data_IF_323879399941
#
_entry.id   IF_323879399941
#
_cell.length_a   1.000
_cell.length_b   1.000
_cell.length_c   1.000
_cell.angle_alpha   90.00
_cell.angle_beta   90.00
_cell.angle_gamma   90.00
#
_symmetry.space_group_name_H-M   'P 1'
#
loop_
_entity.id
_entity.type
_entity.pdbx_description
1 polymer ?
#
# COMPACT_ATOMS: atom_id res chain seq x y z
N UNK A 1 -0.55 -28.74 -1.84
CA UNK A 1 -0.86 -28.59 -0.23
C UNK A 1 -0.17 -27.81 0.60
N UNK A 2 1.37 -28.83 0.58
CA UNK A 2 2.65 -28.25 1.37
C UNK A 2 2.61 -26.61 1.79
N UNK A 3 2.75 -26.50 0.24
CA UNK A 3 3.52 -24.62 0.20
C UNK A 3 2.22 -23.41 1.15
N UNK A 4 0.97 -24.21 0.55
CA UNK A 4 -0.02 -22.80 2.11
C UNK A 4 0.12 -22.54 3.05
N UNK A 5 0.70 -24.00 3.86
CA UNK A 5 1.11 -24.47 5.05
C UNK A 5 2.15 -23.52 5.92
N UNK A 6 3.73 -23.82 4.77
CA UNK A 6 4.72 -22.85 5.04
C UNK A 6 4.53 -21.33 4.88
N UNK A 7 4.10 -21.01 4.18
CA UNK A 7 3.60 -19.49 3.54
C UNK A 7 3.15 -19.00 4.91
N UNK A 8 1.87 -19.80 5.52
CA UNK A 8 0.84 -19.24 6.60
C UNK A 8 1.57 -18.65 7.86
N UNK A 9 2.63 -20.09 8.41
CA UNK A 9 3.40 -20.01 9.99
C UNK A 9 4.48 -19.11 9.19
N UNK A 10 5.22 -18.67 8.52
CA UNK A 10 6.34 -17.27 8.34
C UNK A 10 5.14 -16.13 8.19
N UNK A 11 3.82 -15.95 7.68
CA UNK A 11 3.34 -14.45 7.85
C UNK A 11 2.89 -14.04 9.16
N UNK A 12 3.12 -15.63 10.06
CA UNK A 12 2.22 -15.20 11.65
C UNK A 12 3.78 -14.89 12.44
N UNK A 13 4.79 -15.47 11.97
CA UNK A 13 5.79 -14.78 12.43
C UNK A 13 6.12 -13.64 12.17
N UNK A 14 5.91 -12.86 10.73
CA UNK A 14 6.54 -11.94 10.28
C UNK A 14 5.30 -10.12 10.74
N UNK A 15 4.08 -11.02 11.33
CA UNK A 15 3.08 -10.17 12.40
C UNK A 15 3.06 -9.88 13.36
N UNK A 16 4.07 -11.35 14.23
CA UNK A 16 4.42 -11.23 15.26
C UNK A 16 5.78 -10.61 15.69
N UNK A 17 6.62 -10.02 15.53
CA UNK A 17 7.71 -9.65 14.90
C UNK A 17 7.77 -7.72 14.80
N UNK A 18 6.73 -7.82 13.65
CA UNK A 18 6.23 -6.42 13.35
C UNK A 18 6.03 -5.62 14.17
N UNK A 19 4.80 -6.33 15.02
CA UNK A 19 3.69 -5.95 16.71
C UNK A 19 4.71 -5.66 17.57
N UNK A 20 6.00 -6.84 17.85
CA UNK A 20 6.97 -6.42 18.59
C UNK A 20 7.64 -5.17 18.24
N UNK A 21 8.08 -4.89 17.44
CA UNK A 21 8.98 -3.60 16.83
C UNK A 21 8.07 -2.53 17.16
N UNK A 22 6.44 -2.29 16.70
CA UNK A 22 6.06 -0.95 16.88
C UNK A 22 5.60 -0.71 18.27
N UNK A 23 5.53 -2.11 19.55
CA UNK A 23 5.89 -1.69 20.44
C UNK A 23 7.07 -1.60 21.56
N UNK A 24 7.90 -2.12 21.19
CA UNK A 24 8.99 -1.76 21.69
C UNK A 24 10.18 -0.57 21.02
N UNK A 25 9.89 -0.07 20.15
CA UNK A 25 10.88 0.94 19.48
C UNK A 25 10.37 2.29 20.65
N UNK A 26 11.21 2.74 20.79
CA UNK A 26 11.40 4.28 21.63
C UNK A 26 12.73 4.65 20.87
N UNK A 27 12.49 6.01 20.58
CA UNK A 27 13.32 7.14 20.22
C UNK A 27 14.51 7.04 21.68
N UNK A 28 14.26 6.92 22.85
CA UNK A 28 15.12 7.46 23.63
C UNK A 28 16.64 6.20 23.69
N UNK A 29 16.12 5.60 22.69
CA UNK A 29 17.33 3.94 23.05
C UNK A 29 18.05 4.29 21.51
N UNK A 30 17.83 5.44 20.62
CA UNK A 30 18.64 5.56 19.88
C UNK A 30 19.18 6.78 19.55
N UNK A 31 18.84 7.62 20.35
CA UNK A 31 19.88 8.74 20.47
C UNK A 31 21.27 8.19 22.05
N UNK A 32 21.28 7.30 22.22
CA UNK A 32 22.10 7.06 23.76
C UNK A 32 23.69 7.09 22.36
N UNK A 33 23.75 6.33 21.28
CA UNK A 33 25.17 6.37 20.61
C UNK A 33 25.12 7.41 19.39
N UNK A 34 24.42 8.37 18.88
CA UNK A 34 24.09 9.54 18.18
C UNK A 34 24.52 10.69 18.75
N UNK A 35 25.90 11.25 19.36
CA UNK A 35 25.72 12.34 19.53
C UNK A 35 26.03 13.34 18.54
N UNK A 36 25.05 13.50 18.09
CA UNK A 36 25.16 14.16 17.01
C UNK A 36 23.35 15.57 16.75
N UNK A 37 23.69 16.81 17.30
CA UNK A 37 22.56 17.43 16.93
C UNK A 37 22.05 17.36 15.88
N UNK A 38 20.92 17.31 15.68
CA UNK A 38 20.11 17.76 14.39
C UNK A 38 19.70 16.52 13.50
N UNK A 39 19.59 15.47 13.88
CA UNK A 39 18.45 14.11 12.73
C UNK A 39 16.81 14.68 13.03
N UNK A 40 16.57 15.84 12.38
CA UNK A 40 14.66 15.91 12.78
C UNK A 40 14.41 14.87 11.59
N UNK A 41 13.68 13.41 12.72
CA UNK A 41 13.14 12.22 11.71
C UNK A 41 12.47 13.41 10.89
N UNK A 42 11.82 12.77 9.44
CA UNK A 42 11.49 13.42 8.32
C UNK A 42 9.73 13.35 8.74
N UNK A 43 9.60 12.09 9.15
CA UNK A 43 8.14 12.34 10.30
C UNK A 43 8.13 13.21 10.99
N UNK A 44 8.83 13.95 12.17
CA UNK A 44 8.39 14.55 13.20
C UNK A 44 8.03 14.01 14.62
N UNK A 45 8.12 12.50 14.30
CA UNK A 45 7.71 11.47 15.48
C UNK A 45 8.52 10.68 16.28
N UNK A 46 8.41 10.57 17.29
CA UNK A 46 9.43 10.32 18.18
C UNK A 46 9.06 8.35 18.53
N UNK A 47 7.95 8.73 18.42
CA UNK A 47 7.19 7.35 18.89
C UNK A 47 6.43 6.94 18.11
N UNK A 48 6.13 5.26 17.73
CA UNK A 48 4.56 5.26 17.04
C UNK A 48 3.18 5.23 17.42
N UNK A 49 3.46 5.41 18.84
CA UNK A 49 2.23 5.49 20.09
C UNK A 49 1.72 6.95 19.87
N UNK A 50 3.01 7.83 19.86
CA UNK A 50 2.35 8.90 20.12
C UNK A 50 2.15 9.31 17.83
N UNK A 51 2.56 8.51 17.28
CA UNK A 51 1.81 8.82 16.21
C UNK A 51 0.87 8.75 16.19
N UNK A 52 0.12 7.28 16.82
CA UNK A 52 -1.20 6.81 16.98
C UNK A 52 -1.93 8.15 17.30
N UNK A 53 -1.45 9.01 18.02
CA UNK A 53 -2.18 10.17 19.15
C UNK A 53 -2.54 11.03 17.73
N UNK A 54 -1.91 11.71 16.98
CA UNK A 54 -1.96 12.28 16.36
C UNK A 54 -2.75 11.33 14.32
N UNK A 55 -2.80 10.50 14.48
CA UNK A 55 -3.74 9.82 13.45
C UNK A 55 -4.86 9.91 13.76
N UNK A 56 -4.59 9.91 15.25
CA UNK A 56 -6.42 10.21 15.92
C UNK A 56 -7.05 11.43 15.98
N UNK A 57 -6.24 12.22 16.43
CA UNK A 57 -6.99 13.80 16.13
C UNK A 57 -7.17 14.06 14.48
N UNK A 58 -6.52 13.60 13.54
CA UNK A 58 -6.56 13.84 12.46
C UNK A 58 -7.54 12.79 11.53
N UNK A 59 -8.11 11.69 12.12
CA UNK A 59 -8.98 10.76 11.47
C UNK A 59 -7.95 9.93 10.27
N UNK A 60 -7.01 9.93 10.69
CA UNK A 60 -5.85 9.52 9.45
C UNK A 60 -5.88 7.53 9.75
N UNK A 61 -5.30 7.18 9.01
CA UNK A 61 -5.46 5.38 8.54
C UNK A 61 -4.02 4.80 8.49
N UNK A 62 -2.92 6.01 8.01
CA UNK A 62 -1.94 5.15 7.34
C UNK A 62 -0.40 5.40 9.06
N UNK A 63 0.10 4.04 9.18
CA UNK A 63 1.06 4.18 9.84
C UNK A 63 2.26 4.37 9.46
N UNK A 64 3.41 5.62 9.57
CA UNK A 64 4.54 5.41 8.56
C UNK A 64 5.42 5.14 9.93
N UNK A 65 5.98 4.32 9.20
CA UNK A 65 7.40 3.61 9.47
C UNK A 65 8.60 4.00 9.20
N UNK A 66 9.75 4.37 9.91
CA UNK A 66 10.93 4.36 9.07
C UNK A 66 11.65 3.06 9.26
N UNK A 67 12.40 2.86 7.71
CA UNK A 67 12.73 1.66 7.34
C UNK A 67 14.33 1.47 8.29
N UNK A 68 15.39 2.63 8.62
CA UNK A 68 16.48 2.69 9.55
C UNK A 68 16.37 1.58 10.49
N UNK A 69 15.24 2.27 11.34
CA UNK A 69 14.45 1.42 12.95
C UNK A 69 14.07 0.27 12.68
N UNK A 70 13.38 -0.04 11.72
CA UNK A 70 13.27 -1.36 11.47
C UNK A 70 14.27 -2.17 11.33
N UNK A 71 15.66 -2.27 10.55
CA UNK A 71 16.58 -2.33 9.98
C UNK A 71 17.79 -2.77 11.46
N UNK A 72 17.12 -1.67 12.23
CA UNK A 72 18.11 -1.53 13.60
C UNK A 72 17.66 -3.22 15.08
N UNK A 73 16.28 -2.73 14.75
CA UNK A 73 15.66 -3.95 15.26
C UNK A 73 15.87 -5.20 14.97
N UNK A 74 15.33 -5.56 13.43
CA UNK A 74 15.48 -7.07 13.14
C UNK A 74 15.94 -7.01 11.78
N UNK A 75 17.26 -7.24 11.01
CA UNK A 75 17.18 -6.66 9.84
C UNK A 75 17.00 -7.78 8.61
N UNK A 76 16.71 -8.75 9.17
CA UNK A 76 16.06 -10.06 8.24
C UNK A 76 14.67 -9.35 8.19
N UNK A 77 14.11 -9.94 9.11
CA UNK A 77 12.61 -8.83 9.24
C UNK A 77 12.41 -7.61 8.05
N UNK A 78 13.45 -6.99 7.59
CA UNK A 78 13.63 -5.87 6.74
C UNK A 78 13.90 -5.85 5.55
N UNK A 79 14.85 -6.49 5.22
CA UNK A 79 15.48 -6.87 3.74
C UNK A 79 14.43 -8.55 2.98
N UNK A 80 14.21 -9.39 4.01
CA UNK A 80 13.45 -10.56 3.39
C UNK A 80 12.05 -10.67 3.49
N UNK A 81 10.98 -9.77 4.10
CA UNK A 81 9.91 -9.93 4.62
C UNK A 81 9.37 -8.24 3.78
N UNK A 82 10.05 -7.15 4.30
CA UNK A 82 9.96 -5.78 3.76
C UNK A 82 10.47 -5.92 1.97
N UNK A 83 11.51 -5.75 2.07
CA UNK A 83 12.49 -5.31 0.97
C UNK A 83 12.03 -6.03 -0.11
N UNK A 84 12.45 -7.23 -0.06
CA UNK A 84 12.73 -8.39 -1.08
C UNK A 84 10.72 -8.91 -1.22
N UNK A 85 9.83 -9.27 -0.77
CA UNK A 85 8.68 -9.55 -1.04
C UNK A 85 7.21 -8.72 -0.53
N UNK A 86 7.65 -7.71 -0.37
CA UNK A 86 6.74 -7.13 0.39
C UNK A 86 5.30 -7.45 0.14
N UNK A 87 5.17 -7.62 -1.22
CA UNK A 87 3.44 -7.65 -1.49
C UNK A 87 3.14 -8.96 -1.10
N UNK A 88 3.91 -9.86 -0.96
CA UNK A 88 4.10 -11.27 -0.70
C UNK A 88 3.45 -10.96 1.28
N UNK A 89 3.84 -9.96 1.91
CA UNK A 89 4.02 -10.26 3.41
C UNK A 89 3.42 -8.34 3.67
N UNK A 90 2.58 -7.97 3.04
CA UNK A 90 1.58 -6.91 3.25
C UNK A 90 0.18 -7.13 4.31
N UNK A 91 -0.08 -8.26 3.84
CA UNK A 91 -1.41 -8.53 4.15
C UNK A 91 -1.29 -8.97 5.98
N UNK A 92 -0.03 -9.56 6.38
CA UNK A 92 0.41 -9.64 7.79
C UNK A 92 0.80 -8.57 7.99
N UNK A 93 1.72 -7.73 7.68
CA UNK A 93 1.99 -6.10 8.34
C UNK A 93 1.01 -5.29 8.38
N UNK A 94 -0.49 -5.64 7.63
CA UNK A 94 -1.39 -4.42 8.20
C UNK A 94 -2.14 -5.39 9.08
N UNK A 95 -2.58 -6.69 9.18
CA UNK A 95 -2.53 -7.05 10.54
C UNK A 95 -2.02 -6.98 11.74
N UNK A 96 -0.63 -6.71 11.88
CA UNK A 96 0.18 -6.21 12.67
C UNK A 96 -0.32 -4.67 13.14
N UNK A 97 -0.61 -3.86 12.23
CA UNK A 97 -1.05 -2.27 12.40
C UNK A 97 -2.60 -2.46 12.79
N UNK A 98 -3.41 -3.45 12.65
CA UNK A 98 -4.53 -3.06 13.18
C UNK A 98 -4.79 -3.74 14.75
N UNK A 99 -3.96 -4.86 15.03
CA UNK A 99 -3.43 -5.42 16.46
C UNK A 99 -2.95 -4.54 17.16
N UNK A 100 -2.35 -3.39 16.50
CA UNK A 100 -1.01 -2.16 17.39
C UNK A 100 -1.86 -1.03 17.42
N UNK A 101 -3.02 -0.87 16.71
CA UNK A 101 -3.92 -0.01 16.77
C UNK A 101 -5.10 -0.06 18.36
N UNK A 102 -5.47 -1.69 17.64
CA UNK A 102 -6.23 -2.11 18.99
C UNK A 102 -6.27 -2.03 20.77
N UNK A 103 -4.32 -2.32 20.69
CA UNK A 103 -3.99 -2.48 21.70
C UNK A 103 -3.62 -0.93 22.47
N UNK A 104 -3.48 -0.03 21.98
CA UNK A 104 -3.19 1.35 22.34
C UNK A 104 -4.61 2.34 22.28
N UNK A 105 -5.06 2.15 21.40
CA UNK A 105 -6.61 3.03 20.45
C UNK A 105 -7.41 1.99 20.55
N UNK A 106 -7.97 1.52 21.33
CA UNK A 106 -9.59 0.91 20.32
C UNK A 106 -10.46 1.00 20.06
N UNK A 107 -10.45 2.58 20.52
CA UNK A 107 -11.53 3.43 19.87
C UNK A 107 -11.63 3.91 18.43
N UNK A 108 -10.23 3.72 18.05
CA UNK A 108 -10.21 3.72 16.24
C UNK A 108 -10.39 2.78 15.21
N UNK A 109 -10.82 1.62 15.92
CA UNK A 109 -10.81 0.12 15.30
C UNK A 109 -12.34 0.45 14.86
N UNK A 110 -13.17 1.11 15.66
CA UNK A 110 -14.56 1.00 15.63
C UNK A 110 -14.83 2.08 15.10
N UNK A 111 -15.67 1.41 13.68
CA UNK A 111 -16.51 2.72 12.66
C UNK A 111 -17.66 2.31 12.71
N UNK A 112 -18.41 3.47 13.03
CA UNK A 112 -19.87 3.98 13.14
C UNK A 112 -20.44 3.18 12.11
N UNK A 113 -21.22 2.06 12.51
CA UNK A 113 -22.04 0.96 11.65
C UNK A 113 -21.35 -0.43 11.69
N UNK A 114 -20.59 -0.78 12.57
CA UNK A 114 -20.04 -2.01 13.29
C UNK A 114 -18.86 -2.48 12.50
N UNK A 115 -18.36 -2.00 11.50
CA UNK A 115 -17.09 -2.59 10.26
C UNK A 115 -16.04 -2.03 11.57
N UNK A 116 -14.84 -3.09 11.36
CA UNK A 116 -13.39 -2.32 11.10
C UNK A 116 -13.01 -1.59 10.46
N UNK A 117 -12.33 -0.55 11.33
CA UNK A 117 -11.41 0.63 10.46
C UNK A 117 -10.53 -0.22 10.03
N UNK A 118 -10.00 -0.26 8.87
CA UNK A 118 -8.71 -0.70 8.17
C UNK A 118 -7.50 0.34 8.34
N UNK A 119 -6.34 0.17 8.82
CA UNK A 119 -5.02 0.53 8.71
C UNK A 119 -4.09 -0.01 7.75
N UNK A 120 -3.36 0.53 7.32
CA UNK A 120 -2.29 0.41 6.45
C UNK A 120 -0.86 1.18 6.87
N UNK A 121 0.53 0.38 6.22
CA UNK A 121 1.79 0.85 6.89
C UNK A 121 2.30 1.44 5.35
N UNK A 122 2.93 2.19 5.51
CA UNK A 122 3.88 3.30 4.64
C UNK A 122 5.02 2.87 5.27
N UNK A 123 6.59 2.82 4.66
CA UNK A 123 7.56 3.09 4.84
C UNK A 123 8.21 3.96 4.21
N UNK A 124 9.50 4.91 5.64
CA UNK A 124 9.67 6.03 4.80
C UNK A 124 11.47 5.65 4.81
N UNK A 125 12.33 6.06 4.69
CA UNK A 125 13.64 6.30 4.26
C UNK A 125 14.34 4.93 3.92
N UNK A 126 13.95 4.53 3.24
CA UNK A 126 14.37 3.53 2.15
C UNK A 126 16.05 4.19 2.05
N UNK A 127 17.16 2.85 2.42
CA UNK A 127 18.48 3.09 2.14
C UNK A 127 18.72 3.67 0.66
N UNK A 128 17.67 3.16 -0.55
CA UNK A 128 18.29 3.19 -1.71
C UNK A 128 16.87 3.73 -2.41
N UNK A 129 17.13 4.77 -3.12
CA UNK A 129 16.60 5.56 -3.78
C UNK A 129 16.80 5.04 -5.30
N UNK A 130 16.17 4.91 -5.92
CA UNK A 130 16.49 4.13 -7.97
C UNK A 130 15.91 5.18 -8.38
N UNK A 131 17.07 5.43 -9.74
CA UNK A 131 16.51 6.06 -11.01
C UNK A 131 15.25 5.37 -11.56
N UNK A 132 14.30 6.22 -12.27
CA UNK A 132 13.50 5.27 -12.58
C UNK A 132 13.66 4.59 -14.50
N UNK A 133 14.76 4.79 -14.60
CA UNK A 133 15.83 3.63 -15.73
C UNK A 133 15.80 2.22 -14.70
N UNK A 134 16.15 2.49 -13.64
CA UNK A 134 16.63 1.28 -12.77
C UNK A 134 15.90 0.41 -12.49
N UNK A 135 14.78 0.75 -12.62
CA UNK A 135 13.59 -0.08 -12.41
C UNK A 135 13.29 -1.28 -12.89
N UNK A 136 13.34 -2.49 -12.69
CA UNK A 136 13.64 -3.59 -14.11
C UNK A 136 12.31 -4.63 -13.22
N UNK A 137 12.41 -5.52 -13.96
CA UNK A 137 11.08 -7.19 -13.84
C UNK A 137 11.90 -7.61 -12.37
N UNK A 138 12.84 -7.63 -11.76
CA UNK A 138 13.74 -7.67 -10.81
C UNK A 138 13.12 -7.10 -9.58
N UNK A 139 12.66 -5.75 -10.21
CA UNK A 139 11.69 -5.44 -8.59
C UNK A 139 10.05 -5.71 -8.64
N UNK A 140 9.64 -6.68 -9.42
CA UNK A 140 8.66 -6.89 -9.61
C UNK A 140 7.82 -7.39 -8.11
N UNK A 141 6.85 -6.63 -7.53
CA UNK A 141 6.87 -7.41 -6.22
C UNK A 141 7.42 -6.84 -4.64
N UNK A 142 8.60 -5.95 -5.15
CA UNK A 142 9.76 -5.60 -3.40
C UNK A 142 8.93 -4.21 -3.38
N UNK A 143 9.59 -3.89 -2.03
CA UNK A 143 9.24 -2.07 -1.64
C UNK A 143 10.84 -1.46 -2.19
N UNK A 144 10.17 -0.57 -3.10
CA UNK A 144 11.19 0.19 -4.07
C UNK A 144 11.18 1.37 -3.39
N UNK A 145 12.58 2.53 -3.54
CA UNK A 145 11.96 4.27 -3.66
C UNK A 145 12.52 4.44 -5.22
N UNK A 146 12.04 5.47 -5.90
CA UNK A 146 12.76 6.03 -6.90
C UNK A 146 12.48 7.88 -7.15
N UNK A 147 13.32 8.16 -7.82
CA UNK A 147 13.01 9.75 -7.39
C UNK A 147 12.59 10.07 -8.87
N UNK A 148 12.02 11.14 -8.97
CA UNK A 148 11.03 11.63 -10.21
C UNK A 148 10.07 12.76 -9.91
N UNK A 149 10.06 13.42 -11.45
CA UNK A 149 8.67 14.91 -11.09
C UNK A 149 7.85 14.44 -11.74
N UNK A 150 7.11 14.92 -10.77
CA UNK A 150 5.00 14.93 -11.22
C UNK A 150 4.90 15.47 -12.47
N UNK A 151 4.61 14.98 -13.54
CA UNK A 151 4.01 15.61 -14.57
C UNK A 151 2.97 15.82 -15.32
N UNK A 152 1.76 15.18 -14.50
CA UNK A 152 0.56 15.00 -14.85
C UNK A 152 0.04 14.40 -13.27
N UNK A 153 -0.98 14.61 -12.67
CA UNK A 153 -2.23 13.86 -12.31
C UNK A 153 -3.37 14.12 -12.39
N UNK A 154 -4.63 12.66 -12.21
CA UNK A 154 -5.64 12.49 -12.28
C UNK A 154 -6.61 13.14 -11.23
N UNK A 155 -7.71 13.36 -11.83
CA UNK A 155 -8.92 13.83 -10.54
C UNK A 155 -8.78 12.28 -9.63
N UNK A 156 -9.01 12.43 -8.87
CA UNK A 156 -9.43 11.85 -7.33
C UNK A 156 -11.04 10.51 -7.59
N UNK A 157 -10.57 9.60 -7.52
CA UNK A 157 -11.94 8.73 -7.95
C UNK A 157 -12.15 7.58 -6.92
N UNK A 158 -13.12 7.07 -6.44
CA UNK A 158 -13.81 5.98 -5.49
C UNK A 158 -13.21 4.77 -6.37
N UNK A 159 -12.15 3.99 -5.75
CA UNK A 159 -12.05 2.63 -6.15
C UNK A 159 -12.58 1.56 -5.09
N UNK A 160 -13.13 0.30 -5.56
CA UNK A 160 -13.70 -0.39 -4.94
C UNK A 160 -12.51 -1.44 -4.77
N UNK A 161 -12.50 -1.55 -2.86
CA UNK A 161 -11.43 -2.20 -2.78
C UNK A 161 -11.64 -3.85 -1.97
N UNK A 162 -13.34 -3.60 -1.57
CA UNK A 162 -13.48 -4.97 -1.41
C UNK A 162 -15.37 -5.06 -1.45
N UNK A 163 -15.81 -5.83 -2.81
CA UNK A 163 -17.00 -6.18 -2.94
C UNK A 163 -18.07 -7.19 -2.33
N UNK A 164 -19.27 -6.71 -1.77
CA UNK A 164 -20.51 -7.52 -1.62
C UNK A 164 -20.69 -7.64 -2.36
N UNK A 165 -21.19 -8.70 -2.98
CA UNK A 165 -21.77 -9.79 -4.53
C UNK A 165 -22.91 -10.23 -3.82
N UNK A 166 -24.38 -10.38 -4.82
CA UNK A 166 -25.68 -10.66 -4.43
C UNK A 166 -25.84 -11.66 -5.36
N UNK A 167 -25.91 -12.83 -4.94
CA UNK A 167 -26.32 -14.16 -5.69
C UNK A 167 -27.54 -14.02 -6.99
N UNK A 168 -27.54 -13.81 -8.16
CA UNK A 168 -28.95 -13.20 -8.54
C UNK A 168 -29.80 -14.67 -8.95
N UNK A 169 -29.39 -15.96 -8.62
CA UNK A 169 -30.51 -16.83 -8.37
C UNK A 169 -30.83 -17.37 -6.62
N UNK A 170 -30.21 -17.29 -5.86
CA UNK A 170 -30.56 -17.22 -4.67
C UNK A 170 -30.62 -15.92 -3.17
N UNK A 171 -30.22 -15.32 -3.88
CA UNK A 171 -30.32 -13.68 -3.18
C UNK A 171 -29.02 -13.50 -1.70
N UNK A 172 -28.54 -14.72 -1.96
CA UNK A 172 -27.13 -14.77 -0.69
C UNK A 172 -26.14 -13.73 -0.60
N UNK A 173 -26.21 -12.89 -0.07
CA UNK A 173 -25.22 -11.95 -0.26
C UNK A 173 -23.70 -12.69 0.05
N UNK A 174 -22.43 -12.28 -0.26
CA UNK A 174 -20.99 -13.00 -0.35
C UNK A 174 -20.40 -11.55 -0.15
N UNK A 175 -20.14 -11.59 0.81
CA UNK A 175 -18.93 -10.42 1.31
C UNK A 175 -17.23 -10.29 1.01
N UNK A 176 -17.22 -9.09 1.27
CA UNK A 176 -16.00 -8.86 1.68
C UNK A 176 -14.77 -9.51 0.27
N UNK A 177 -15.17 -9.60 -1.01
CA UNK A 177 -14.92 -10.12 -2.25
C UNK A 177 -13.70 -8.84 -2.43
N UNK A 178 -12.34 -9.53 -2.12
CA UNK A 178 -11.05 -8.07 -2.35
C UNK A 178 -11.02 -8.56 -4.03
N UNK A 179 -10.92 -6.67 -4.27
CA UNK A 179 -10.95 -6.56 -5.67
C UNK A 179 -9.19 -5.95 -5.77
N UNK A 180 -8.28 -6.74 -6.65
CA UNK A 180 -6.96 -6.68 -7.26
C UNK A 180 -6.86 -6.19 -8.23
N UNK A 181 -7.02 -4.80 -8.92
CA UNK A 181 -6.35 -3.95 -10.15
C UNK A 181 -8.03 -5.01 -10.91
N UNK A 182 -8.62 -5.68 -10.58
CA UNK A 182 -9.44 -6.17 -11.42
C UNK A 182 -11.11 -6.46 -11.28
N UNK A 183 -11.92 -6.08 -11.87
CA UNK A 183 -13.04 -6.37 -11.32
C UNK A 183 -13.35 -8.01 -11.21
N UNK A 184 -13.33 -8.55 -9.52
CA UNK A 184 -13.69 -9.65 -9.31
C UNK A 184 -14.57 -9.78 -9.00
N UNK A 185 -15.26 -11.39 -9.43
CA UNK A 185 -16.52 -12.16 -8.95
C UNK A 185 -16.56 -13.05 -7.91
N UNK A 186 -17.21 -13.30 -7.10
CA UNK A 186 -17.03 -14.71 -6.12
C UNK A 186 -16.84 -15.48 -7.20
N UNK A 187 -16.22 -16.93 -6.85
CA UNK A 187 -16.07 -17.91 -7.81
C UNK A 187 -17.30 -18.70 -7.67
N UNK A 188 -17.73 -19.07 -6.81
CA UNK A 188 -19.13 -19.91 -6.51
C UNK A 188 -19.79 -19.10 -5.29
N UNK A 189 -21.21 -19.72 -5.25
CA UNK A 189 -22.26 -18.93 -4.61
C UNK A 189 -21.28 -19.59 -3.02
N UNK A 190 -22.22 -19.07 -1.64
CA UNK A 190 -21.89 -19.41 -0.20
C UNK A 190 -23.01 -20.58 -0.05
N UNK A 191 -24.22 -20.18 -0.71
CA UNK A 191 -25.10 -21.59 -0.75
C UNK A 191 -24.82 -22.83 -1.15
N UNK A 192 -24.49 -23.49 -0.73
CA UNK A 192 -24.40 -24.97 -1.22
C UNK A 192 -25.24 -25.52 -2.20
N UNK A 193 -25.87 -25.19 -2.13
CA UNK A 193 -27.33 -26.05 -3.08
C UNK A 193 -27.70 -24.86 -4.20
N UNK A 194 -27.14 -23.72 -4.42
CA UNK A 194 -27.37 -22.82 -5.24
C UNK A 194 -26.11 -23.25 -6.76
N UNK A 195 -24.96 -23.41 -5.83
CA UNK A 195 -24.20 -23.80 -7.53
C UNK A 195 -23.80 -22.69 -8.29
N UNK A 196 -24.48 -21.26 -8.00
CA UNK A 196 -24.08 -20.31 -9.39
C UNK A 196 -22.44 -19.70 -9.14
N UNK A 197 -22.01 -19.80 -10.20
CA UNK A 197 -20.94 -19.45 -10.85
C UNK A 197 -20.86 -17.81 -11.30
N UNK A 198 -21.59 -17.14 -12.04
CA UNK A 198 -21.64 -16.71 -13.14
C UNK A 198 -22.43 -15.30 -13.03
N UNK A 199 -23.20 -15.13 -12.64
CA UNK A 199 -24.78 -14.26 -12.26
C UNK A 199 -24.45 -13.68 -10.81
N UNK A 200 -24.37 -12.69 -11.04
CA UNK A 200 -23.52 -11.38 -9.50
C UNK A 200 -24.13 -10.19 -9.92
N UNK A 201 -24.74 -9.91 -8.69
CA UNK A 201 -24.87 -8.58 -8.44
C UNK A 201 -24.39 -7.53 -7.82
N UNK A 202 -23.76 -6.61 -7.61
CA UNK A 202 -23.05 -5.91 -6.69
C UNK A 202 -23.92 -5.24 -5.74
N UNK A 203 -23.59 -5.48 -5.06
CA UNK A 203 -24.16 -4.94 -3.45
C UNK A 203 -23.51 -3.39 -2.65
N UNK A 204 -23.97 -2.57 -3.07
CA UNK A 204 -23.66 -1.08 -2.72
C UNK A 204 -22.76 -0.95 -1.43
N UNK A 205 -24.47 -1.71 -0.32
CA UNK A 205 -24.25 -1.48 1.24
C UNK A 205 -23.12 -2.06 1.73
N UNK A 206 -22.88 -3.23 1.04
CA UNK A 206 -22.00 -3.97 1.50
C UNK A 206 -20.25 -3.52 0.55
N UNK A 207 -20.50 -3.05 0.31
CA UNK A 207 -18.36 -2.45 0.03
C UNK A 207 -18.18 -1.50 0.38
N UNK A 208 -16.71 -1.82 0.07
CA UNK A 208 -16.04 -1.02 0.78
C UNK A 208 -14.89 -0.21 -0.45
N UNK A 209 -15.29 1.25 -0.40
CA UNK A 209 -14.29 2.26 -1.63
C UNK A 209 -12.86 3.15 -0.93
N UNK A 210 -12.42 3.17 -1.31
CA UNK A 210 -10.92 3.59 -1.18
C UNK A 210 -10.69 5.04 -2.11
N UNK A 211 -10.51 6.16 -1.87
CA UNK A 211 -9.82 7.49 -2.89
C UNK A 211 -8.80 7.18 -3.59
N UNK A 212 -8.81 6.59 -4.61
CA UNK A 212 -7.32 6.53 -5.93
C UNK A 212 -7.20 8.09 -6.77
N UNK A 213 -6.00 7.82 -7.13
CA UNK A 213 -5.46 8.73 -7.50
C UNK A 213 -4.46 8.37 -8.44
N UNK A 214 -4.37 8.66 -9.99
CA UNK A 214 -3.21 8.56 -11.09
C UNK A 214 -2.31 9.43 -11.00
N UNK A 215 -0.92 9.18 -11.42
CA UNK A 215 -0.06 10.25 -10.83
C UNK A 215 0.92 9.80 -12.33
N UNK A 216 1.53 10.77 -13.14
CA UNK A 216 2.32 10.49 -14.01
C UNK A 216 3.90 10.95 -13.98
N UNK A 217 4.64 10.43 -13.52
CA UNK A 217 5.75 10.99 -13.23
C UNK A 217 6.96 10.44 -14.05
N UNK A 218 7.86 11.63 -14.54
CA UNK A 218 8.86 11.67 -15.29
C UNK A 218 10.44 11.46 -14.74
N UNK A 219 11.27 11.26 -15.41
CA UNK A 219 13.09 10.85 -15.15
C UNK A 219 13.01 12.65 -14.56
N UNK A 220 13.81 12.52 -13.63
CA UNK A 220 14.68 14.34 -13.38
C UNK A 220 15.63 14.69 -14.68
N UNK A 221 15.22 16.12 -15.07
CA UNK A 221 15.98 16.15 -15.84
C UNK A 221 17.55 16.19 -16.08
N UNK A 222 17.81 15.88 -14.75
CA UNK A 222 19.30 15.37 -14.69
C UNK A 222 19.90 14.27 -14.49
N UNK A 223 18.73 13.60 -14.40
CA UNK A 223 19.25 12.12 -14.38
C UNK A 223 19.03 11.81 -16.05
N UNK A 224 19.01 12.00 -17.02
CA UNK A 224 18.77 11.74 -18.26
C UNK A 224 19.59 11.80 -19.39
N UNK A 225 20.32 10.84 -19.79
CA UNK A 225 21.96 11.06 -20.21
C UNK A 225 21.52 11.88 -21.37
N UNK A 226 22.52 12.40 -22.12
CA UNK A 226 22.68 12.93 -23.18
C UNK A 226 21.67 12.35 -24.33
N UNK A 227 21.06 12.95 -25.14
CA UNK A 227 20.29 12.37 -26.13
C UNK A 227 19.25 11.24 -26.17
N UNK A 228 19.22 11.08 -25.19
CA UNK A 228 17.88 10.03 -24.73
C UNK A 228 16.66 10.76 -24.42
N UNK A 229 15.37 10.10 -24.71
CA UNK A 229 14.02 10.86 -23.90
C UNK A 229 14.01 10.63 -22.75
N UNK A 230 13.31 11.28 -21.88
CA UNK A 230 12.96 11.02 -20.49
C UNK A 230 11.89 10.14 -20.41
N UNK A 231 12.11 9.32 -19.44
CA UNK A 231 10.78 7.95 -19.28
C UNK A 231 10.26 8.03 -18.13
N UNK A 232 8.95 7.87 -18.68
CA UNK A 232 7.72 8.08 -17.82
C UNK A 232 7.03 6.58 -17.08
N UNK A 233 6.59 7.04 -16.04
CA UNK A 233 5.73 5.54 -15.02
C UNK A 233 4.56 6.70 -14.80
N UNK A 234 3.65 5.41 -14.51
CA UNK A 234 2.15 6.01 -13.60
C UNK A 234 2.77 5.24 -12.67
N UNK A 235 2.11 6.12 -11.48
CA UNK A 235 1.09 5.78 -10.09
C UNK A 235 0.31 6.00 -9.77
N UNK A 236 0.29 4.83 -8.99
CA UNK A 236 -1.03 5.07 -8.35
C UNK A 236 -1.17 5.72 -6.85
N UNK A 237 -1.87 6.40 -6.16
CA UNK A 237 -1.53 6.77 -4.61
C UNK A 237 -2.99 6.22 -4.29
N UNK A 238 -3.17 5.81 -2.95
CA UNK A 238 -4.45 5.47 -2.20
C UNK A 238 -4.30 6.02 -1.49
N UNK A 239 -5.38 6.38 -0.66
CA UNK A 239 -6.12 7.08 1.34
C UNK A 239 -5.49 8.03 0.92
N UNK A 240 -4.13 8.12 2.04
CA UNK A 240 -4.02 9.73 2.71
C UNK A 240 -3.21 10.43 1.53
N UNK A 241 -2.62 9.29 0.67
CA UNK A 241 -1.69 9.68 -0.24
C UNK A 241 -1.79 10.76 -1.42
N UNK A 242 -3.11 10.26 -1.98
CA UNK A 242 -4.00 10.98 -2.55
C UNK A 242 -4.15 12.80 -2.61
N UNK A 243 -4.24 13.21 -3.74
CA UNK A 243 -3.84 14.92 -3.67
C UNK A 243 -2.54 15.62 -2.91
N UNK A 244 -1.73 14.42 -2.19
CA UNK A 244 -0.40 14.89 -1.79
C UNK A 244 0.85 15.56 -2.76
N UNK A 245 1.12 14.99 -3.76
CA UNK A 245 1.33 15.18 -5.08
C UNK A 245 1.19 16.28 -5.70
N UNK A 246 1.34 17.37 -6.32
CA UNK A 246 1.26 18.15 -7.65
C UNK A 246 1.97 17.89 -8.63
N UNK A 247 1.48 18.36 -9.65
CA UNK A 247 2.53 18.94 -10.89
C UNK A 247 3.26 19.70 -10.89
N UNK A 248 4.83 19.38 -11.30
CA UNK A 248 6.06 19.91 -11.18
C UNK A 248 6.73 19.39 -9.78
N UNK A 249 6.05 18.83 -8.95
CA UNK A 249 6.75 18.52 -7.94
C UNK A 249 8.13 17.59 -7.92
N UNK A 250 9.31 17.48 -7.73
CA UNK A 250 9.86 16.37 -7.61
C UNK A 250 9.93 15.80 -5.93
N UNK A 251 9.42 14.31 -6.30
CA UNK A 251 9.20 13.66 -5.26
C UNK A 251 9.85 12.35 -5.03
N UNK A 252 10.09 12.09 -3.86
CA UNK A 252 10.71 10.63 -3.60
C UNK A 252 9.36 9.62 -3.59
N UNK A 253 9.28 8.78 -4.58
CA UNK A 253 7.99 7.27 -4.35
C UNK A 253 8.52 6.15 -3.86
N UNK A 254 8.04 6.16 -2.68
CA UNK A 254 8.13 4.71 -2.40
C UNK A 254 6.72 3.64 -2.25
N UNK A 255 7.06 1.93 -2.58
CA UNK A 255 6.09 1.36 -2.96
C UNK A 255 6.61 -0.06 -3.59
N UNK A 256 5.68 -0.45 -3.88
CA UNK A 256 5.77 -2.00 -4.66
C UNK A 256 5.41 -1.29 -6.29
N UNK A 257 6.13 -2.09 -7.27
CA UNK A 257 6.18 -2.21 -8.42
C UNK A 257 5.40 -3.47 -9.10
N UNK A 258 4.41 -3.21 -9.92
CA UNK A 258 3.20 -4.12 -10.37
C UNK A 258 2.90 -4.15 -11.28
N UNK A 259 2.81 -4.92 -12.28
CA UNK A 259 2.69 -5.11 -13.97
C UNK A 259 1.26 -5.37 -13.84
N UNK A 260 0.49 -4.78 -14.51
CA UNK A 260 -1.08 -4.97 -15.25
C UNK A 260 -0.97 -5.16 -16.56
N UNK A 261 -1.96 -6.59 -16.67
CA UNK A 261 -1.85 -6.80 -18.30
C UNK A 261 -2.32 -5.94 -18.96
N UNK A 262 -2.47 -6.01 -20.37
CA UNK A 262 -2.81 -4.73 -21.23
C UNK A 262 -4.46 -5.85 -21.65
N UNK A 263 -5.46 -5.33 -21.56
CA UNK A 263 -6.94 -5.81 -21.66
C UNK A 263 -7.40 -6.36 -20.63
N UNK A 264 -6.86 -6.60 -19.44
CA UNK A 264 -7.52 -6.60 -18.19
C UNK A 264 -8.65 -5.22 -18.36
N UNK A 265 -10.01 -5.37 -18.08
CA UNK A 265 -11.43 -4.77 -17.59
C UNK A 265 -10.64 -3.99 -15.99
N UNK A 266 -10.22 -2.79 -16.15
CA UNK A 266 -10.20 -1.95 -14.66
C UNK A 266 -11.42 -1.90 -13.72
N UNK A 267 -10.90 -2.22 -12.92
CA UNK A 267 -12.22 -1.85 -11.83
C UNK A 267 -12.64 -0.55 -11.77
N UNK A 268 -12.29 0.49 -12.48
CA UNK A 268 -12.65 1.52 -12.43
C UNK A 268 -13.94 2.05 -13.40
N UNK A 269 -14.85 2.52 -12.64
CA UNK A 269 -15.46 3.23 -13.91
C UNK A 269 -15.80 4.29 -14.31
N UNK A 270 -15.59 4.20 -15.57
CA UNK A 270 -15.09 5.44 -16.62
C UNK A 270 -14.06 5.37 -17.07
N UNK A 271 -12.91 4.74 -17.12
CA UNK A 271 -11.63 5.01 -17.84
C UNK A 271 -11.36 3.71 -19.30
N UNK A 272 -12.10 3.98 -19.79
CA UNK A 272 -11.63 3.85 -21.19
C UNK A 272 -10.25 3.82 -22.00
N UNK A 273 -9.59 3.71 -21.12
CA UNK A 273 -8.28 4.26 -21.96
C UNK A 273 -8.12 3.60 -23.23
N UNK A 274 -7.73 4.37 -24.26
CA UNK A 274 -7.00 3.51 -25.41
C UNK A 274 -5.96 3.18 -25.21
N UNK A 275 -5.73 2.02 -24.68
CA UNK A 275 -4.25 1.41 -24.79
C UNK A 275 -3.60 1.19 -25.79
N UNK A 276 -2.51 2.45 -26.74
CA UNK A 276 -1.35 1.83 -27.66
C UNK A 276 -0.60 1.36 -26.75
N UNK A 277 -0.03 0.23 -27.35
CA UNK A 277 0.87 -0.73 -26.88
C UNK A 277 1.73 -0.56 -26.34
N UNK A 278 2.39 -1.33 -25.01
CA UNK A 278 3.63 -1.58 -24.01
C UNK A 278 2.96 -1.80 -22.64
N UNK A 279 3.47 -2.94 -22.33
CA UNK A 279 3.12 -3.29 -21.21
C UNK A 279 3.09 -1.97 -20.11
N UNK A 280 2.06 -1.63 -19.51
CA UNK A 280 1.69 -0.55 -18.33
C UNK A 280 2.01 -1.47 -17.19
N UNK A 281 3.30 -0.67 -16.70
CA UNK A 281 4.08 -1.09 -15.07
C UNK A 281 2.83 0.14 -14.30
N UNK A 282 2.59 -0.26 -13.60
CA UNK A 282 1.94 0.55 -12.17
C UNK A 282 2.65 0.11 -10.80
N UNK A 283 2.71 1.79 -10.55
CA UNK A 283 3.66 1.25 -9.05
C UNK A 283 1.91 1.80 -8.01
N UNK A 284 2.20 1.08 -7.49
CA UNK A 284 1.14 1.19 -5.82
C UNK A 284 2.04 1.80 -4.42
N UNK A 285 1.68 3.07 -4.60
CA UNK A 285 2.40 3.85 -3.37
C UNK A 285 1.77 3.48 -2.03
N UNK A 286 2.70 3.48 -0.97
CA UNK A 286 1.76 4.32 0.29
C UNK A 286 3.22 4.84 0.65
N UNK A 287 2.95 6.44 1.02
CA UNK A 287 3.99 7.77 0.45
C UNK A 287 4.96 7.34 1.74
N UNK A 288 5.94 7.74 1.45
CA UNK A 288 7.20 7.88 2.72
C UNK A 288 7.91 9.01 1.68
N UNK A 289 8.31 10.42 1.98
CA UNK A 289 9.57 10.73 1.33
C UNK A 289 8.77 12.52 1.45
N UNK A 290 9.55 13.42 2.23
CA UNK A 290 9.63 14.70 2.05
C UNK A 290 9.89 15.33 0.36
N UNK A 291 8.87 16.25 0.22
CA UNK A 291 9.10 17.25 -0.71
C UNK A 291 10.33 17.94 -0.55
#
# INVERSE_FOLDING_TARGET
MASASVAVEGGEDVTRTFLSFLNSFSSEDANADAGGEGAENPSGYRDYVEQLELMYERSGTTIYVNFQHLMEFDGVLAHEAVEANFYKYQPFLRRAAVEFVRQHKPAMVRWDGGKEKEFWVAFVNLPRVHRLRELKAENIGQLTSFSGTVTRTSEVRPELLLGAFRCAECDTLVPDVEQQCRYTTPAICLNAQCGNRMKWTLAQDGCKFVDWQRVRVQENASEVPAGSLPRSMEVILRHEAVEEARAGDKAIFTGSLLVVPEGAPSNMAGDRTELGGGGLQRFMFLRGGDL
#
